data_IF_527473231063
#
_entry.id   IF_527473231063
#
_cell.length_a   1.000
_cell.length_b   1.000
_cell.length_c   1.000
_cell.angle_alpha   90.00
_cell.angle_beta   90.00
_cell.angle_gamma   90.00
#
_symmetry.space_group_name_H-M   'P 1'
#
loop_
_entity.id
_entity.type
_entity.pdbx_description
1 polymer ?
#
# COMPACT_ATOMS: atom_id res chain seq x y z
N UNK A 1 7.90 -24.31 -4.34
CA UNK A 1 8.67 -23.12 -4.43
C UNK A 1 7.56 -21.85 -5.72
N UNK A 2 7.20 -22.32 -6.76
CA UNK A 2 6.67 -21.57 -7.97
C UNK A 2 5.24 -21.23 -7.11
N UNK A 3 4.73 -22.21 -6.14
CA UNK A 3 3.05 -21.67 -5.19
C UNK A 3 3.63 -20.30 -4.91
N UNK A 4 4.70 -19.78 -3.88
CA UNK A 4 4.71 -19.34 -3.32
C UNK A 4 5.16 -17.96 -4.20
N UNK A 5 6.02 -17.93 -4.93
CA UNK A 5 6.15 -17.09 -6.11
C UNK A 5 5.44 -16.40 -6.52
N UNK A 6 4.24 -17.60 -7.24
CA UNK A 6 3.01 -17.28 -8.00
C UNK A 6 2.17 -16.96 -7.02
N UNK A 7 1.55 -16.86 -6.19
CA UNK A 7 0.78 -16.43 -5.30
C UNK A 7 1.28 -14.69 -4.63
N UNK A 8 2.56 -14.70 -4.29
CA UNK A 8 3.29 -13.28 -3.65
C UNK A 8 2.64 -12.67 -4.93
N UNK A 9 3.27 -12.84 -6.79
CA UNK A 9 3.12 -12.13 -7.62
C UNK A 9 1.49 -11.62 -8.06
N UNK A 10 0.63 -12.42 -7.41
CA UNK A 10 -0.81 -12.10 -7.90
C UNK A 10 -1.13 -11.00 -6.65
N UNK A 11 -0.76 -11.32 -5.24
CA UNK A 11 -0.68 -10.53 -4.00
C UNK A 11 -0.32 -8.88 -4.45
N UNK A 12 0.82 -9.04 -5.00
CA UNK A 12 1.67 -7.74 -5.94
C UNK A 12 0.85 -6.99 -6.95
N UNK A 13 0.28 -7.72 -7.71
CA UNK A 13 -0.64 -7.13 -9.47
C UNK A 13 -2.37 -6.58 -8.48
N UNK A 14 -2.93 -7.58 -7.19
CA UNK A 14 -4.21 -7.12 -6.86
C UNK A 14 -3.89 -5.92 -5.68
N UNK A 15 -3.04 -5.76 -4.62
CA UNK A 15 -2.81 -5.23 -3.75
C UNK A 15 -2.27 -3.47 -4.71
N UNK A 16 -1.34 -3.57 -5.91
CA UNK A 16 -1.44 -2.47 -6.46
C UNK A 16 -1.88 -1.90 -7.18
N UNK A 17 -3.08 -3.17 -7.87
CA UNK A 17 -4.31 -2.00 -8.52
C UNK A 17 -4.90 -1.44 -7.86
N UNK A 18 -4.97 -2.32 -6.39
CA UNK A 18 -6.46 -1.16 -5.52
C UNK A 18 -5.74 -0.09 -4.84
N UNK A 19 -4.13 -0.39 -4.75
CA UNK A 19 -3.53 0.88 -3.73
C UNK A 19 -3.32 1.85 -5.48
N UNK A 20 -3.19 1.11 -6.83
CA UNK A 20 -3.49 2.55 -7.55
C UNK A 20 -4.68 3.64 -7.73
N UNK A 21 -5.71 2.59 -7.44
CA UNK A 21 -7.13 3.32 -7.21
C UNK A 21 -7.01 4.57 -6.66
N UNK A 22 -6.00 4.91 -5.54
CA UNK A 22 -5.77 6.14 -5.44
C UNK A 22 -5.50 7.34 -6.06
N UNK A 23 -4.43 7.33 -7.06
CA UNK A 23 -4.78 8.34 -7.90
C UNK A 23 -5.81 9.17 -8.01
N UNK A 24 -7.06 8.49 -7.99
CA UNK A 24 -8.28 9.40 -8.43
C UNK A 24 -8.31 10.80 -7.28
N UNK A 25 -7.82 10.53 -6.34
CA UNK A 25 -7.71 11.34 -5.14
C UNK A 25 -6.86 12.86 -5.50
N UNK A 26 -5.61 12.37 -6.73
CA UNK A 26 -5.18 13.70 -7.47
C UNK A 26 -6.34 14.81 -7.66
N UNK A 27 -7.08 14.01 -8.20
CA UNK A 27 -8.48 14.89 -8.81
C UNK A 27 -9.32 15.34 -7.88
N UNK A 28 -9.91 14.28 -7.20
CA UNK A 28 -11.13 14.41 -6.54
C UNK A 28 -10.73 14.13 -4.44
N UNK A 29 -9.72 15.13 -4.49
CA UNK A 29 -9.38 14.74 -2.93
C UNK A 29 -10.79 14.65 -1.66
N UNK A 30 -11.06 15.24 -1.97
CA UNK A 30 -12.56 15.29 -0.95
C UNK A 30 -13.04 13.97 -0.65
N UNK A 31 -13.05 13.08 -2.01
CA UNK A 31 -13.84 12.12 -2.21
C UNK A 31 -12.82 10.87 -1.93
N UNK A 32 -12.01 10.88 -2.04
CA UNK A 32 -10.74 10.24 -1.52
C UNK A 32 -11.09 9.99 -0.27
N UNK A 33 -10.69 10.79 0.69
CA UNK A 33 -10.71 11.11 2.46
C UNK A 33 -12.28 10.80 2.78
N UNK A 34 -13.38 11.10 1.88
CA UNK A 34 -14.69 10.74 2.41
C UNK A 34 -14.89 8.88 2.30
N UNK A 35 -14.33 8.57 1.16
CA UNK A 35 -14.22 6.73 1.07
C UNK A 35 -13.01 6.12 2.22
N UNK A 36 -11.77 7.16 2.39
CA UNK A 36 -10.90 6.76 3.44
C UNK A 36 -11.16 6.22 4.94
N UNK A 37 -12.06 7.52 5.10
CA UNK A 37 -11.46 7.50 6.40
C UNK A 37 -13.27 8.41 6.90
N UNK A 38 -13.86 9.00 6.28
CA UNK A 38 -15.20 9.05 6.64
C UNK A 38 -15.43 10.17 6.98
N UNK A 39 -14.48 11.52 6.58
CA UNK A 39 -13.89 12.57 6.70
C UNK A 39 -13.46 13.60 5.14
N UNK A 40 -13.85 14.91 5.63
CA UNK A 40 -13.40 15.77 4.71
C UNK A 40 -12.76 17.21 5.00
N UNK A 41 -12.02 17.63 4.68
CA UNK A 41 -10.87 19.06 4.58
C UNK A 41 -11.64 20.33 4.18
N UNK A 42 -11.97 21.06 4.77
CA UNK A 42 -12.69 22.88 4.33
C UNK A 42 -10.80 23.42 4.27
N UNK A 43 -10.14 23.26 3.18
CA UNK A 43 -9.17 24.11 2.33
C UNK A 43 -8.63 23.98 1.50
N UNK A 44 -7.61 24.71 0.94
CA UNK A 44 -7.16 24.49 -0.44
C UNK A 44 -5.65 24.18 0.23
N UNK A 45 -5.29 23.91 1.18
CA UNK A 45 -3.67 23.42 1.51
C UNK A 45 -4.07 22.22 1.79
N UNK A 46 -4.93 22.07 2.78
CA UNK A 46 -5.34 20.01 3.25
C UNK A 46 -5.75 19.37 1.71
N UNK A 47 -6.56 20.41 0.82
CA UNK A 47 -6.86 19.64 -0.74
C UNK A 47 -5.47 19.35 -1.05
N UNK A 48 -4.60 20.53 -1.24
CA UNK A 48 -3.32 20.22 -2.02
C UNK A 48 -2.51 19.08 -1.21
N UNK A 49 -2.13 18.88 -0.32
CA UNK A 49 -1.88 18.02 0.67
C UNK A 49 -2.49 16.95 0.58
N UNK A 50 -3.64 16.29 0.35
CA UNK A 50 -4.20 15.49 0.17
C UNK A 50 -4.22 14.92 -1.35
N UNK A 51 -4.30 15.62 -2.62
CA UNK A 51 -3.50 15.22 -4.05
C UNK A 51 -2.31 14.74 -4.02
N UNK A 52 -1.38 15.35 -3.72
CA UNK A 52 -0.32 15.53 -3.57
C UNK A 52 -0.04 13.09 -2.61
N UNK A 53 -0.42 13.11 -1.47
CA UNK A 53 -0.68 12.07 -0.69
C UNK A 53 -1.28 11.08 -1.41
N UNK A 54 -2.13 10.97 -2.31
CA UNK A 54 -3.18 10.31 -3.12
C UNK A 54 -2.20 9.92 -4.24
N UNK A 55 -1.45 10.59 -4.74
CA UNK A 55 -0.79 10.78 -5.65
C UNK A 55 0.47 10.03 -5.75
N UNK A 56 1.37 10.18 -4.19
CA UNK A 56 2.29 9.18 -3.48
C UNK A 56 2.10 7.82 -3.30
N UNK A 57 0.49 7.51 -2.48
CA UNK A 57 0.13 6.29 -2.93
C UNK A 57 -0.32 5.33 -3.73
N UNK A 58 -0.69 6.10 -4.78
CA UNK A 58 -0.86 5.67 -6.23
C UNK A 58 0.16 5.32 -7.13
N UNK A 59 1.44 5.56 -6.86
CA UNK A 59 2.50 5.98 -7.03
C UNK A 59 3.22 4.11 -6.71
N UNK A 60 2.94 4.17 -4.76
CA UNK A 60 3.11 2.74 -4.69
C UNK A 60 2.50 1.34 -5.10
N UNK A 61 0.81 1.67 -5.51
CA UNK A 61 0.38 0.67 -6.74
C UNK A 61 1.03 0.57 -8.02
N UNK A 62 1.50 1.27 -8.27
CA UNK A 62 2.09 1.10 -10.00
C UNK A 62 3.45 0.22 -9.46
N UNK A 63 4.25 0.96 -7.95
CA UNK A 63 5.56 0.30 -7.52
C UNK A 63 5.30 -1.18 -7.55
N UNK A 64 4.10 -1.58 -6.93
CA UNK A 64 3.42 -3.26 -6.61
C UNK A 64 2.93 -3.45 -7.82
N UNK A 65 2.86 -3.30 -9.14
CA UNK A 65 2.46 -3.38 -10.45
C UNK A 65 3.99 -4.51 -10.97
N UNK A 66 4.56 -3.05 -10.97
CA UNK A 66 5.96 -3.43 -11.72
C UNK A 66 6.86 -4.45 -11.23
N UNK A 67 6.53 -4.80 -9.92
CA UNK A 67 7.96 -5.65 -9.08
C UNK A 67 7.09 -6.99 -8.96
N UNK A 68 5.44 -6.86 -9.72
CA UNK A 68 5.39 -8.18 -9.83
C UNK A 68 5.48 -8.75 -11.09
N UNK A 69 5.56 -7.98 -12.14
CA UNK A 69 6.24 -7.71 -13.51
C UNK A 69 7.53 -8.16 -14.02
N UNK A 70 8.42 -7.42 -12.76
CA UNK A 70 9.77 -7.75 -12.98
C UNK A 70 10.58 -8.51 -11.63
N UNK A 71 10.92 -10.14 -11.86
CA UNK A 71 11.34 -10.72 -10.72
C UNK A 71 12.83 -9.87 -10.35
N UNK A 72 13.91 -9.01 -11.46
CA UNK A 72 14.77 -8.65 -11.30
C UNK A 72 14.77 -7.62 -10.07
N UNK A 73 13.12 -6.80 -9.58
CA UNK A 73 13.09 -5.84 -8.91
C UNK A 73 12.45 -5.80 -7.85
N UNK A 74 11.61 -7.26 -7.76
CA UNK A 74 10.05 -7.62 -6.98
C UNK A 74 10.71 -7.48 -5.67
N UNK A 75 11.83 -7.83 -5.04
CA UNK A 75 12.34 -7.49 -3.37
C UNK A 75 12.33 -6.17 -3.37
N UNK A 76 12.74 -5.57 -4.02
CA UNK A 76 12.99 -3.74 -4.10
C UNK A 76 11.64 -2.99 -3.42
N UNK A 77 10.75 -3.45 -4.80
CA UNK A 77 9.68 -2.46 -5.02
C UNK A 77 8.69 -3.20 -3.85
N UNK A 78 8.69 -4.57 -3.23
CA UNK A 78 7.94 -4.83 -2.08
C UNK A 78 8.35 -4.65 -0.79
N UNK A 79 9.56 -4.24 -0.85
CA UNK A 79 10.00 -3.68 0.74
C UNK A 79 9.72 -2.23 0.53
N UNK A 80 9.73 -1.23 0.06
CA UNK A 80 9.99 0.06 -0.46
C UNK A 80 7.80 -0.06 0.08
N UNK A 81 7.31 -0.71 -0.81
CA UNK A 81 5.63 -0.30 -0.81
C UNK A 81 5.22 -0.79 0.90
N UNK A 82 6.10 -2.19 1.18
CA UNK A 82 5.81 -2.45 2.65
C UNK A 82 6.23 -1.39 3.73
N UNK A 83 7.24 -1.18 3.26
CA UNK A 83 7.50 0.47 4.97
C UNK A 83 6.56 1.43 4.33
N UNK A 84 6.32 1.71 3.25
CA UNK A 84 5.47 2.69 3.13
C UNK A 84 3.69 2.07 3.63
N UNK A 85 3.32 1.18 3.51
CA UNK A 85 2.49 0.69 4.13
C UNK A 85 2.49 0.52 5.70
N UNK A 86 3.47 0.21 6.52
CA UNK A 86 3.84 0.03 7.59
C UNK A 86 3.94 1.47 8.34
N UNK A 87 4.34 2.32 7.63
CA UNK A 87 4.21 3.47 7.77
C UNK A 87 2.69 4.77 8.36
N UNK A 88 2.47 3.99 7.15
CA UNK A 88 0.49 4.63 7.05
C UNK A 88 0.05 3.79 8.25
N UNK A 89 0.01 2.51 8.01
CA UNK A 89 -1.02 1.93 9.21
C UNK A 89 -0.59 2.12 10.92
N UNK A 90 0.74 2.49 10.96
CA UNK A 90 1.46 2.82 12.23
C UNK A 90 0.78 4.41 12.68
N UNK A 91 0.67 4.89 11.95
CA UNK A 91 0.37 6.54 12.07
C UNK A 91 -1.21 6.11 12.30
N UNK A 92 -1.80 5.54 11.80
CA UNK A 92 -2.91 5.17 11.48
C UNK A 92 -3.78 4.82 13.63
N UNK A 93 -2.69 3.46 13.87
CA UNK A 93 -2.66 3.15 14.97
C UNK A 93 -2.82 4.02 15.96
N UNK A 94 -1.81 4.81 16.22
CA UNK A 94 -1.08 5.66 16.83
C UNK A 94 -2.19 6.47 16.99
N UNK A 95 -2.41 7.45 16.03
CA UNK A 95 -3.49 9.01 15.57
C UNK A 95 -4.45 9.06 15.27
N UNK A 96 -4.69 7.91 14.40
CA UNK A 96 -5.99 7.73 13.98
C UNK A 96 -7.35 6.65 14.22
N UNK A 97 -7.66 6.68 15.84
CA UNK A 97 -8.09 6.15 16.33
C UNK A 97 -9.85 6.08 15.69
N UNK A 98 -10.28 7.41 15.69
CA UNK A 98 -11.32 7.95 15.10
C UNK A 98 -11.73 7.37 13.82
N UNK A 99 -10.84 7.04 13.16
CA UNK A 99 -10.87 6.50 11.73
C UNK A 99 -10.61 5.36 11.86
N UNK A 100 -10.56 4.18 12.14
CA UNK A 100 -10.10 2.91 11.98
C UNK A 100 -11.37 2.30 11.42
N UNK A 101 -12.03 2.32 12.17
CA UNK A 101 -13.81 1.76 11.48
C UNK A 101 -13.69 2.04 10.08
N UNK A 102 -13.18 2.77 9.66
CA UNK A 102 -13.66 3.37 8.03
C UNK A 102 -12.23 3.11 7.34
N UNK A 103 -11.38 3.17 7.85
CA UNK A 103 -10.09 2.59 7.43
C UNK A 103 -9.65 1.35 7.22
N UNK A 104 -10.51 0.68 8.27
CA UNK A 104 -9.95 -1.13 8.37
C UNK A 104 -9.99 -1.71 7.42
N UNK A 105 -10.65 -1.50 6.21
CA UNK A 105 -10.88 -2.68 4.91
C UNK A 105 -9.12 -2.28 4.51
N UNK A 106 -8.44 -1.11 4.53
CA UNK A 106 -7.46 -0.19 3.42
C UNK A 106 -6.18 -1.09 4.69
N UNK A 107 -6.20 -1.09 5.77
CA UNK A 107 -5.33 -1.33 6.90
C UNK A 107 -5.14 -2.95 6.70
N UNK A 108 -6.07 -3.55 6.45
CA UNK A 108 -6.32 -5.17 6.94
C UNK A 108 -5.58 -5.42 5.54
N UNK A 109 -5.68 -4.76 4.17
CA UNK A 109 -5.11 -4.74 3.18
C UNK A 109 -3.48 -4.76 3.00
N UNK A 110 -3.14 -3.59 3.77
CA UNK A 110 -1.86 -3.01 3.97
C UNK A 110 -1.17 -4.09 4.91
N UNK A 111 -1.63 -4.60 6.06
CA UNK A 111 -1.38 -5.85 6.55
C UNK A 111 -0.64 -6.72 6.17
N UNK A 112 -1.47 -7.38 5.35
CA UNK A 112 -1.48 -8.73 4.57
C UNK A 112 -0.72 -8.36 3.37
N UNK A 113 -0.24 -6.92 2.59
CA UNK A 113 0.99 -6.85 2.11
C UNK A 113 2.18 -7.17 3.04
N UNK A 114 2.44 -6.39 3.86
CA UNK A 114 3.46 -6.34 4.87
C UNK A 114 4.09 -7.76 5.70
N UNK A 115 2.60 -8.66 5.75
CA UNK A 115 2.97 -10.00 6.59
C UNK A 115 3.58 -11.00 5.38
N UNK A 116 2.98 -10.78 4.09
CA UNK A 116 3.29 -11.16 3.14
C UNK A 116 4.78 -11.08 2.19
N UNK A 117 5.18 -9.89 2.18
CA UNK A 117 6.23 -9.43 2.26
C UNK A 117 7.17 -9.37 2.73
N UNK A 118 7.31 -9.96 4.23
CA UNK A 118 7.75 -10.11 5.34
C UNK A 118 8.41 -11.89 5.23
N UNK A 119 7.41 -12.75 5.25
CA UNK A 119 7.20 -13.92 4.62
C UNK A 119 8.23 -14.08 3.43
N UNK A 120 7.67 -13.80 2.41
CA UNK A 120 8.66 -13.63 1.28
C UNK A 120 10.56 -13.66 1.31
N UNK A 121 10.31 -12.48 2.01
CA UNK A 121 12.28 -12.13 2.26
C UNK A 121 12.61 -13.23 2.98
N UNK A 122 12.06 -13.58 4.22
CA UNK A 122 12.44 -15.24 5.02
C UNK A 122 12.41 -16.00 4.11
N UNK A 123 11.86 -16.08 3.31
CA UNK A 123 12.33 -17.25 2.69
C UNK A 123 13.20 -17.33 1.39
N UNK A 124 13.55 -16.05 0.47
CA UNK A 124 14.57 -16.03 -0.40
C UNK A 124 15.67 -15.72 0.49
N UNK A 125 16.06 -15.64 1.61
CA UNK A 125 17.23 -15.53 2.72
C UNK A 125 17.28 -16.85 3.03
N UNK A 126 16.58 -17.98 3.42
CA UNK A 126 16.78 -19.17 4.20
C UNK A 126 17.19 -19.74 2.96
N UNK A 127 16.83 -19.39 1.87
CA UNK A 127 17.83 -19.87 0.16
C UNK A 127 18.99 -19.52 -0.28
N UNK A 128 19.71 -18.30 0.33
CA UNK A 128 20.92 -17.80 0.26
C UNK A 128 21.75 -18.37 1.27
N UNK A 129 21.34 -18.67 2.62
CA UNK A 129 22.07 -19.68 3.41
C UNK A 129 22.21 -20.91 3.86
N UNK A 130 21.25 -21.84 2.50
CA UNK A 130 21.37 -23.17 2.16
C UNK A 130 22.29 -23.21 0.51
#
# INVERSE_FOLDING_TARGET
MDFIARNFRWLMLLSGVLTATMFYGLFAPQEALQSMFGASFEGQLQSLVVRSWSALVGLMGVLLIYGALSPKHRVLCAVIAALSKAIFVSLLLIHGQDYLSKAAPAIALDLLVIAFTLLFLLAVQKRRSA
#
